data_IF_806888467869
#
_entry.id   IF_806888467869
#
_cell.length_a   1.000
_cell.length_b   1.000
_cell.length_c   1.000
_cell.angle_alpha   90.00
_cell.angle_beta   90.00
_cell.angle_gamma   90.00
#
_symmetry.space_group_name_H-M   'P 1'
#
loop_
_entity.id
_entity.type
_entity.pdbx_description
1 polymer ?
#
# COMPACT_ATOMS: atom_id res chain seq x y z
N UNK A 1 -1.32 -3.06 -0.98
CA UNK A 1 -0.80 -4.66 -1.55
C UNK A 1 -0.44 -4.70 -2.44
N UNK A 2 1.05 -4.39 -2.74
CA UNK A 2 1.32 -4.19 -4.31
C UNK A 2 2.29 -5.42 -5.07
N UNK A 3 1.67 -5.99 -5.61
CA UNK A 3 2.32 -7.00 -6.58
C UNK A 3 3.46 -7.85 -6.09
N UNK A 4 3.19 -8.85 -5.62
CA UNK A 4 4.34 -9.47 -5.50
C UNK A 4 5.30 -10.50 -6.27
N UNK A 5 6.14 -9.73 -6.33
CA UNK A 5 7.39 -10.25 -7.53
C UNK A 5 7.05 -11.99 -6.88
N UNK A 6 6.67 -12.57 -8.44
CA UNK A 6 7.45 -13.83 -8.71
C UNK A 6 7.17 -14.85 -7.70
N UNK A 7 7.17 -15.16 -6.46
CA UNK A 7 7.28 -16.03 -5.38
C UNK A 7 6.11 -17.04 -5.67
N UNK A 8 6.10 -18.48 -5.22
CA UNK A 8 5.12 -19.30 -5.42
C UNK A 8 4.16 -19.02 -3.94
N UNK A 9 2.40 -18.43 -4.70
CA UNK A 9 1.69 -17.85 -2.97
C UNK A 9 1.20 -19.47 -2.83
N UNK A 10 1.94 -19.83 -1.74
CA UNK A 10 1.92 -21.07 -0.60
C UNK A 10 0.98 -21.39 -0.14
N UNK A 11 -0.07 -19.80 0.02
CA UNK A 11 -0.93 -19.50 0.66
C UNK A 11 -2.29 -20.05 0.40
N UNK A 12 -2.31 -20.50 -1.23
CA UNK A 12 -3.61 -21.41 -1.90
C UNK A 12 -3.54 -22.79 -1.50
N UNK A 13 -5.38 -23.75 -1.42
CA UNK A 13 -5.08 -24.77 -0.99
C UNK A 13 -4.29 -25.55 -1.72
N UNK A 14 -3.99 -27.14 -0.98
CA UNK A 14 -3.27 -28.15 -1.96
C UNK A 14 -4.04 -28.92 -2.96
N UNK A 15 -3.89 -27.92 -4.13
CA UNK A 15 -4.55 -28.60 -5.16
C UNK A 15 -4.63 -27.66 -6.51
N UNK A 16 -4.85 -28.15 -7.76
CA UNK A 16 -4.53 -27.35 -9.13
C UNK A 16 -5.96 -25.97 -9.11
N UNK A 17 -4.96 -25.09 -8.39
CA UNK A 17 -5.21 -23.43 -8.53
C UNK A 17 -4.87 -22.63 -9.30
N UNK A 18 -6.05 -22.35 -10.64
CA UNK A 18 -5.54 -21.41 -11.90
C UNK A 18 -5.97 -19.92 -10.94
N UNK A 19 -5.07 -19.34 -11.21
CA UNK A 19 -4.99 -17.64 -10.90
C UNK A 19 -5.44 -16.76 -12.14
N UNK A 20 -6.93 -16.97 -12.33
CA UNK A 20 -7.67 -16.18 -13.36
C UNK A 20 -8.27 -14.22 -13.27
N UNK A 21 -7.66 -13.56 -12.39
CA UNK A 21 -7.64 -12.33 -11.84
C UNK A 21 -7.11 -12.18 -11.11
N UNK A 22 -6.29 -10.69 -11.22
CA UNK A 22 -6.05 -9.53 -9.81
C UNK A 22 -6.15 -8.35 -9.98
N UNK A 23 -6.90 -7.77 -8.84
CA UNK A 23 -7.20 -6.32 -8.38
C UNK A 23 -6.24 -5.87 -7.37
N UNK A 24 -5.60 -4.92 -7.41
CA UNK A 24 -4.45 -4.37 -7.21
C UNK A 24 -5.19 -2.82 -6.39
N UNK A 25 -5.51 -2.10 -5.61
CA UNK A 25 -6.04 -1.21 -5.17
C UNK A 25 -4.83 -0.20 -4.71
N UNK A 26 -4.88 1.10 -4.82
CA UNK A 26 -3.90 1.89 -4.08
C UNK A 26 -4.69 3.07 -3.02
N UNK A 27 -4.24 3.38 -2.28
CA UNK A 27 -4.73 4.57 -1.56
C UNK A 27 -4.14 5.71 -2.12
N UNK A 28 -4.91 6.75 -2.97
CA UNK A 28 -4.59 7.70 -3.43
C UNK A 28 -3.74 8.85 -2.62
N UNK A 29 -4.10 8.89 -1.39
CA UNK A 29 -3.98 10.05 -0.22
C UNK A 29 -2.43 10.02 0.26
N UNK A 30 -1.43 11.22 0.19
CA UNK A 30 -0.39 11.08 0.64
C UNK A 30 0.45 10.19 1.61
N UNK A 31 1.61 9.99 1.22
CA UNK A 31 1.81 8.41 1.56
C UNK A 31 2.15 8.72 3.21
N UNK A 32 2.55 9.64 3.51
CA UNK A 32 3.04 9.75 4.67
C UNK A 32 1.91 10.02 5.80
N UNK A 33 0.89 10.62 5.21
CA UNK A 33 -0.37 11.25 6.24
C UNK A 33 -0.95 9.57 6.01
N UNK A 34 -1.34 8.82 5.52
CA UNK A 34 -1.60 7.71 5.53
C UNK A 34 -0.91 6.86 6.50
N UNK A 35 0.18 7.08 6.74
CA UNK A 35 1.17 6.06 7.64
C UNK A 35 0.91 6.38 8.93
N UNK A 36 0.67 7.76 9.29
CA UNK A 36 0.73 8.13 10.51
C UNK A 36 -0.78 8.30 10.81
N UNK A 37 -1.76 8.41 10.23
CA UNK A 37 -3.24 7.39 11.04
C UNK A 37 -3.34 6.57 10.83
N UNK A 38 -2.84 5.84 10.70
CA UNK A 38 -2.58 4.23 9.92
C UNK A 38 -2.03 4.02 11.73
N UNK A 39 -1.11 4.30 12.05
CA UNK A 39 0.06 4.02 13.32
C UNK A 39 -0.89 4.71 14.66
N UNK A 40 -1.81 5.67 14.36
CA UNK A 40 -2.40 6.31 15.36
C UNK A 40 -3.93 5.33 15.53
N UNK A 41 -4.30 4.92 14.69
CA UNK A 41 -5.48 3.57 14.56
C UNK A 41 -4.79 2.73 15.25
N UNK A 42 -3.86 1.91 14.51
CA UNK A 42 -3.37 0.30 15.21
C UNK A 42 -2.89 0.49 16.74
N UNK A 43 -2.57 1.67 16.76
CA UNK A 43 -2.14 2.09 18.71
C UNK A 43 -3.58 2.23 19.55
N UNK A 44 -4.47 3.08 19.09
CA UNK A 44 -5.58 3.60 19.76
C UNK A 44 -6.84 2.43 19.47
N UNK A 45 -6.77 1.71 18.76
CA UNK A 45 -7.93 0.86 18.59
C UNK A 45 -9.57 1.94 17.85
N UNK A 46 -9.17 2.81 17.20
CA UNK A 46 -9.96 4.13 17.20
C UNK A 46 -10.29 4.76 15.96
N UNK A 47 -10.70 4.53 14.91
CA UNK A 47 -10.82 5.11 13.58
C UNK A 47 -11.35 6.51 14.06
N UNK A 48 -10.63 7.19 14.41
CA UNK A 48 -10.72 8.45 15.08
C UNK A 48 -9.84 9.45 14.22
N UNK A 49 -9.93 11.36 14.12
CA UNK A 49 -9.31 11.73 13.17
C UNK A 49 -7.82 12.14 14.08
N UNK A 50 -7.07 11.77 14.05
CA UNK A 50 -5.48 12.21 14.95
C UNK A 50 -5.81 14.01 14.25
N UNK A 51 -5.20 14.22 16.01
CA UNK A 51 -4.89 15.89 16.22
C UNK A 51 -6.63 16.29 15.79
N UNK A 52 -7.66 15.48 15.01
CA UNK A 52 -9.31 16.92 14.46
C UNK A 52 -8.85 17.00 12.80
N UNK A 53 -7.51 17.53 12.61
CA UNK A 53 -7.12 17.73 11.17
C UNK A 53 -6.59 16.70 10.41
N UNK A 54 -6.59 16.01 10.59
CA UNK A 54 -5.76 14.68 9.91
C UNK A 54 -7.28 14.09 8.83
N UNK A 55 -6.93 13.29 7.41
CA UNK A 55 -8.30 12.44 7.34
C UNK A 55 -8.72 11.44 8.28
N UNK A 56 -9.45 10.42 7.96
CA UNK A 56 -9.49 9.40 8.56
C UNK A 56 -8.80 8.04 8.05
N UNK A 57 -8.32 7.52 9.19
CA UNK A 57 -7.18 6.47 8.49
C UNK A 57 -8.23 5.63 7.85
N UNK A 58 -7.26 4.63 6.46
CA UNK A 58 -7.30 3.62 6.16
C UNK A 58 -8.22 3.90 4.50
N UNK A 59 -8.98 3.43 3.81
CA UNK A 59 -9.33 3.23 2.97
C UNK A 59 -10.29 4.54 2.05
N UNK A 60 -10.68 5.20 1.50
CA UNK A 60 -11.93 6.33 1.68
C UNK A 60 -13.15 5.66 0.67
N UNK A 61 -14.58 5.99 1.96
CA UNK A 61 -15.70 5.76 1.32
C UNK A 61 -16.21 5.41 -0.11
N UNK A 62 -15.52 6.79 -1.01
CA UNK A 62 -15.62 6.76 -2.40
C UNK A 62 -14.56 5.53 -2.83
N UNK A 63 -13.43 5.29 -2.58
CA UNK A 63 -12.29 4.16 -2.95
C UNK A 63 -13.40 2.43 -2.63
N UNK A 64 -13.29 2.46 -1.44
CA UNK A 64 -14.60 1.08 -1.21
C UNK A 64 -15.63 0.93 -2.19
N UNK A 65 -16.49 2.36 -2.67
CA UNK A 65 -17.79 2.31 -3.77
C UNK A 65 -17.41 1.86 -4.96
N UNK A 66 -16.00 2.52 -5.25
CA UNK A 66 -15.44 2.26 -6.87
C UNK A 66 -14.94 0.75 -6.63
N UNK A 67 -14.74 0.08 -5.58
CA UNK A 67 -14.01 -1.03 -5.75
C UNK A 67 -15.34 -1.89 -6.51
N UNK A 68 -16.57 -1.61 -6.82
CA UNK A 68 -17.84 -2.06 -7.13
C UNK A 68 -17.62 -2.62 -8.36
N UNK A 69 -17.19 -1.83 -9.25
CA UNK A 69 -16.93 -1.86 -10.30
C UNK A 69 -17.01 -3.44 -11.17
N UNK A 70 -15.52 -3.77 -10.45
CA UNK A 70 -14.92 -5.24 -10.39
C UNK A 70 -16.18 -6.56 -10.37
N UNK A 71 -17.19 -6.55 -10.05
CA UNK A 71 -17.82 -7.29 -9.40
C UNK A 71 -18.82 -7.96 -10.11
N UNK A 72 -18.92 -7.00 -11.06
CA UNK A 72 -19.88 -7.09 -12.75
C UNK A 72 -19.44 -7.96 -13.58
N UNK A 73 -17.90 -7.74 -13.76
CA UNK A 73 -17.22 -8.63 -14.82
C UNK A 73 -16.77 -9.85 -13.99
N UNK A 74 -16.43 -9.96 -12.55
CA UNK A 74 -16.45 -11.19 -12.48
C UNK A 74 -17.84 -11.75 -11.99
N UNK A 75 -18.87 -11.66 -11.92
CA UNK A 75 -20.09 -12.36 -11.36
C UNK A 75 -20.39 -13.26 -13.34
N UNK A 76 -20.01 -12.23 -14.34
CA UNK A 76 -20.66 -12.86 -15.72
C UNK A 76 -19.22 -13.52 -16.17
N UNK A 77 -17.93 -13.36 -15.62
CA UNK A 77 -17.23 -14.42 -16.11
C UNK A 77 -17.23 -15.56 -15.10
N UNK A 78 -17.64 -15.75 -14.10
CA UNK A 78 -18.22 -16.97 -12.98
C UNK A 78 -19.28 -17.79 -13.60
N UNK A 79 -20.75 -17.00 -14.51
CA UNK A 79 -21.51 -17.33 -14.61
C UNK A 79 -21.43 -18.09 -15.87
N UNK A 80 -20.48 -17.24 -16.78
CA UNK A 80 -20.30 -18.10 -18.24
C UNK A 80 -19.40 -19.20 -18.30
N UNK A 81 -18.70 -19.24 -16.90
CA UNK A 81 -17.42 -20.59 -16.50
C UNK A 81 -15.89 -19.99 -17.42
N UNK A 82 -15.97 -18.72 -18.30
CA UNK A 82 -15.06 -18.74 -18.82
C UNK A 82 -14.14 -17.27 -18.26
N UNK A 83 -13.17 -17.58 -17.42
CA UNK A 83 -12.22 -16.42 -17.20
C UNK A 83 -11.03 -16.16 -17.71
N UNK A 84 -11.11 -16.53 -19.50
CA UNK A 84 -10.02 -16.41 -20.09
C UNK A 84 -9.91 -14.78 -20.77
N UNK A 85 -11.02 -13.78 -20.28
CA UNK A 85 -10.61 -12.48 -20.75
C UNK A 85 -11.48 -11.56 -19.72
N UNK A 86 -10.86 -12.34 -18.64
CA UNK A 86 -11.41 -11.53 -17.16
C UNK A 86 -10.85 -10.60 -16.45
N UNK A 87 -8.99 -10.93 -16.79
CA UNK A 87 -8.25 -10.20 -16.45
C UNK A 87 -8.00 -8.72 -17.19
N UNK A 88 -8.01 -9.05 -18.75
CA UNK A 88 -8.17 -8.22 -19.44
C UNK A 88 -9.29 -6.64 -18.87
N UNK A 89 -10.56 -7.23 -18.97
CA UNK A 89 -11.69 -6.14 -18.53
C UNK A 89 -11.15 -5.93 -17.37
N UNK A 90 -10.64 -6.34 -16.64
CA UNK A 90 -10.09 -5.87 -14.87
C UNK A 90 -9.18 -4.64 -15.22
N UNK A 91 -8.35 -4.75 -15.94
CA UNK A 91 -7.22 -3.83 -15.89
C UNK A 91 -8.00 -2.83 -17.08
N UNK A 92 -8.44 -3.10 -17.79
CA UNK A 92 -8.90 -1.80 -18.48
C UNK A 92 -9.89 -1.31 -17.64
N UNK A 93 -10.85 -1.38 -16.48
CA UNK A 93 -11.34 -1.04 -15.26
C UNK A 93 -10.33 -0.12 -14.28
N UNK A 94 -9.27 -0.06 -14.52
CA UNK A 94 -8.36 -0.01 -13.82
C UNK A 94 -7.96 -0.50 -12.17
N UNK A 95 -8.35 -1.65 -12.56
CA UNK A 95 -7.98 -2.67 -11.42
C UNK A 95 -6.49 -2.70 -11.28
N UNK A 96 -5.81 -2.63 -11.67
CA UNK A 96 -4.34 -2.58 -11.51
C UNK A 96 -3.59 -1.40 -11.76
N UNK A 97 -3.66 -0.64 -10.51
CA UNK A 97 -2.38 0.28 -10.46
C UNK A 97 -0.89 0.31 -9.96
N UNK A 98 0.27 0.11 -10.30
CA UNK A 98 1.18 -0.45 -10.03
C UNK A 98 2.07 1.09 -9.77
N UNK A 99 2.55 1.18 -8.68
CA UNK A 99 3.21 2.18 -8.41
C UNK A 99 4.94 1.77 -8.32
N UNK A 100 6.05 1.73 -9.10
CA UNK A 100 7.06 1.11 -9.24
C UNK A 100 8.02 1.72 -7.27
N UNK A 101 7.41 2.96 -6.98
CA UNK A 101 7.98 3.51 -5.80
C UNK A 101 7.21 2.47 -4.34
N UNK A 102 5.90 2.38 -4.70
CA UNK A 102 5.39 1.37 -3.58
C UNK A 102 6.10 -0.30 -3.74
N UNK A 103 6.11 -0.80 -4.93
CA UNK A 103 6.97 -1.90 -5.18
C UNK A 103 7.70 -2.34 -4.15
N UNK A 104 9.03 -0.99 -4.46
CA UNK A 104 10.48 -1.25 -4.51
C UNK A 104 10.15 -0.99 -2.75
N UNK A 105 9.57 -0.20 -2.09
CA UNK A 105 9.28 0.09 -0.60
C UNK A 105 8.89 -0.93 0.34
N UNK A 106 7.83 -1.85 -0.54
CA UNK A 106 7.48 -3.01 0.17
C UNK A 106 8.32 -3.82 -0.06
N UNK A 107 9.02 -4.31 -1.06
CA UNK A 107 10.16 -5.67 -0.88
C UNK A 107 11.44 -4.59 0.11
N UNK A 108 11.69 -3.87 0.20
CA UNK A 108 12.99 -3.52 0.73
C UNK A 108 11.89 -3.93 2.35
N UNK A 109 11.25 -3.19 3.11
CA UNK A 109 9.76 -3.63 4.04
C UNK A 109 10.10 -4.93 4.20
N UNK A 110 9.60 -5.99 3.50
CA UNK A 110 9.16 -7.16 3.44
C UNK A 110 10.75 -8.08 4.10
N UNK A 111 12.19 -7.62 3.31
CA UNK A 111 13.42 -8.32 3.59
C UNK A 111 13.57 -7.65 4.68
N UNK A 112 13.24 -5.91 5.49
CA UNK A 112 13.86 -5.45 7.00
C UNK A 112 12.69 -6.98 8.17
N UNK A 113 11.72 -6.54 7.86
CA UNK A 113 10.44 -7.71 8.84
C UNK A 113 11.09 -9.17 8.69
N UNK A 114 11.15 -9.66 7.80
CA UNK A 114 11.25 -11.21 7.86
C UNK A 114 13.07 -11.10 8.77
N UNK A 115 14.09 -10.37 8.41
CA UNK A 115 15.03 -10.57 9.00
C UNK A 115 14.81 -10.37 10.97
N UNK A 116 13.96 -8.95 11.27
CA UNK A 116 13.23 -8.87 12.32
C UNK A 116 12.61 -10.40 12.96
N UNK A 117 11.35 -10.44 12.04
CA UNK A 117 11.14 -11.97 12.34
C UNK A 117 11.67 -12.93 12.68
N UNK A 118 13.08 -13.75 11.99
CA UNK A 118 13.61 -14.46 11.95
C UNK A 118 14.84 -14.58 13.48
N UNK A 119 15.17 -13.04 13.85
CA UNK A 119 15.96 -12.57 14.75
C UNK A 119 14.82 -13.16 16.36
N UNK A 120 13.48 -12.52 16.02
CA UNK A 120 12.69 -12.87 17.02
C UNK A 120 12.48 -14.67 17.66
N UNK A 121 12.22 -15.40 16.34
CA UNK A 121 11.78 -16.24 16.33
C UNK A 121 12.86 -17.19 17.14
N UNK A 122 14.62 -16.37 16.76
CA UNK A 122 15.71 -17.41 17.10
C UNK A 122 15.71 -17.49 18.36
N UNK A 123 14.86 -15.89 19.51
CA UNK A 123 15.17 -15.61 20.74
C UNK A 123 14.51 -16.41 22.00
N UNK A 124 13.08 -17.66 21.38
CA UNK A 124 12.06 -18.50 21.66
C UNK A 124 11.08 -18.59 21.50
N UNK A 125 10.26 -19.64 22.31
CA UNK A 125 9.17 -20.09 22.13
C UNK A 125 7.93 -18.78 22.06
N UNK A 126 6.80 -18.80 21.19
CA UNK A 126 6.25 -18.08 21.51
C UNK A 126 5.11 -18.00 23.03
N UNK A 127 5.39 -16.52 23.76
CA UNK A 127 5.26 -16.60 25.09
C UNK A 127 6.95 -16.47 26.25
N UNK A 128 7.80 -16.88 25.37
CA UNK A 128 8.74 -16.72 26.70
C UNK A 128 8.85 -15.39 26.28
N UNK A 129 9.82 -15.09 28.12
CA UNK A 129 9.96 -13.72 28.47
C UNK A 129 10.97 -13.21 27.80
N UNK A 130 12.10 -14.00 27.03
CA UNK A 130 13.41 -13.44 25.90
C UNK A 130 12.50 -13.07 24.69
N UNK A 131 11.59 -13.61 23.98
CA UNK A 131 10.97 -13.06 22.95
C UNK A 131 9.81 -11.98 23.05
N UNK A 132 9.48 -11.78 24.48
CA UNK A 132 7.94 -10.31 24.05
C UNK A 132 9.07 -9.56 24.70
N UNK A 133 10.54 -9.67 24.70
CA UNK A 133 11.57 -8.21 25.22
C UNK A 133 11.65 -7.65 23.79
N UNK A 134 11.99 -8.88 22.82
CA UNK A 134 12.39 -8.90 21.62
C UNK A 134 11.36 -7.86 20.82
N UNK A 135 9.98 -8.39 20.87
CA UNK A 135 8.97 -7.77 20.24
C UNK A 135 8.71 -6.33 21.00
N UNK A 136 8.79 -6.26 21.90
CA UNK A 136 8.88 -5.21 22.71
C UNK A 136 9.74 -4.00 22.23
N UNK A 137 10.94 -4.26 22.49
CA UNK A 137 11.83 -3.89 21.07
C UNK A 137 11.64 -3.25 20.16
N UNK A 138 11.49 -4.40 19.07
CA UNK A 138 10.84 -4.29 17.73
C UNK A 138 9.82 -3.40 17.49
N UNK A 139 8.58 -3.20 18.37
CA UNK A 139 7.81 -2.23 18.48
C UNK A 139 8.73 -0.55 18.66
N UNK A 140 9.01 -0.56 19.57
CA UNK A 140 9.89 0.99 20.14
C UNK A 140 10.59 0.60 18.40
N UNK A 141 11.53 0.06 17.88
CA UNK A 141 12.23 0.93 16.52
C UNK A 141 11.60 0.95 15.92
N UNK A 142 9.96 0.04 15.28
CA UNK A 142 8.94 0.87 14.16
C UNK A 142 8.28 2.06 14.64
N UNK A 143 8.27 2.61 15.86
CA UNK A 143 7.77 4.04 16.24
C UNK A 143 8.88 5.30 15.83
N UNK A 144 10.03 4.75 16.37
CA UNK A 144 11.26 5.46 16.03
C UNK A 144 11.51 5.55 14.64
N UNK A 145 11.26 4.37 13.37
CA UNK A 145 11.02 4.21 12.66
C UNK A 145 10.27 5.20 11.95
N UNK A 146 8.81 5.42 12.13
CA UNK A 146 7.87 6.17 11.89
C UNK A 146 7.79 8.06 11.95
N UNK A 147 8.23 7.71 13.28
CA UNK A 147 9.11 9.57 13.67
C UNK A 147 10.00 10.31 12.93
N UNK A 148 10.64 9.07 12.30
CA UNK A 148 12.30 9.83 11.88
C UNK A 148 11.69 10.10 9.98
N UNK A 149 11.25 9.04 9.12
CA UNK A 149 11.02 8.95 8.28
C UNK A 149 9.57 9.94 7.81
N UNK A 150 9.08 10.45 9.03
CA UNK A 150 7.78 11.38 8.42
C UNK A 150 8.08 12.46 8.38
N UNK A 151 9.26 13.00 8.89
CA UNK A 151 10.00 14.71 9.23
C UNK A 151 11.38 14.67 7.87
N UNK A 152 11.95 13.34 7.70
CA UNK A 152 12.73 13.55 6.71
C UNK A 152 12.08 13.74 5.21
N UNK A 153 11.25 12.88 4.77
CA UNK A 153 9.92 12.97 3.62
C UNK A 153 9.16 14.28 3.70
N UNK A 154 8.95 14.59 4.97
CA UNK A 154 8.07 16.22 4.73
C UNK A 154 9.10 17.58 4.44
N UNK A 155 11.07 16.91 5.19
CA UNK A 155 11.42 18.17 4.63
C UNK A 155 12.23 18.16 3.41
N UNK A 156 12.22 16.86 2.10
CA UNK A 156 12.49 16.73 1.22
C UNK A 156 11.50 16.81 0.07
N UNK A 157 10.33 16.94 1.28
CA UNK A 157 8.94 17.51 0.29
C UNK A 157 9.24 18.98 0.59
N UNK A 158 9.04 19.80 1.42
CA UNK A 158 9.59 21.09 1.46
C UNK A 158 10.58 21.83 0.73
N UNK A 159 11.96 20.84 0.44
CA UNK A 159 12.75 21.00 -0.09
C UNK A 159 12.46 21.12 -2.01
N UNK A 160 11.65 19.99 -1.95
CA UNK A 160 11.31 20.05 -3.62
C UNK A 160 10.28 21.28 -4.12
N UNK A 161 9.29 21.27 -3.26
CA UNK A 161 7.95 21.87 -3.05
C UNK A 161 8.02 23.68 -3.24
N UNK A 162 9.29 23.87 -2.00
CA UNK A 162 8.65 25.29 -1.59
C UNK A 162 9.45 26.42 -2.55
N UNK A 163 10.92 25.58 -3.68
CA UNK A 163 11.55 26.68 -4.40
C UNK A 163 10.46 26.35 -6.29
N UNK A 164 9.72 25.71 -6.06
CA UNK A 164 8.81 25.89 -7.45
C UNK A 164 7.24 26.09 -7.40
N UNK A 165 6.91 27.67 -6.31
CA UNK A 165 5.47 27.33 -6.47
C UNK A 165 5.57 28.56 -7.79
N UNK A 166 6.53 29.49 -8.22
CA UNK A 166 5.60 30.39 -9.49
C UNK A 166 5.21 29.91 -10.65
N UNK A 167 6.45 28.93 -11.27
CA UNK A 167 6.14 28.17 -12.60
C UNK A 167 4.67 27.16 -12.62
N UNK A 168 4.34 26.58 -11.48
CA UNK A 168 2.87 25.83 -11.52
C UNK A 168 1.21 26.01 -12.17
N UNK A 169 1.27 27.31 -12.09
CA UNK A 169 -0.02 27.94 -13.01
C UNK A 169 -0.17 27.53 -14.60
N UNK A 170 1.04 27.33 -15.05
CA UNK A 170 1.22 27.14 -16.46
C UNK A 170 1.14 25.54 -16.86
N UNK A 171 1.87 24.74 -15.93
CA UNK A 171 1.43 22.98 -16.14
C UNK A 171 0.69 22.21 -15.75
N UNK A 172 0.07 23.14 -15.11
CA UNK A 172 -1.35 22.09 -14.64
C UNK A 172 -2.58 22.10 -15.93
N UNK A 173 -2.59 23.28 -16.47
CA UNK A 173 -2.99 23.38 -18.08
C UNK A 173 -2.08 22.45 -19.08
N UNK A 174 -0.94 21.86 -18.86
CA UNK A 174 -0.35 21.32 -19.65
C UNK A 174 -0.55 20.14 -19.56
N UNK A 175 -0.59 19.24 -18.18
CA UNK A 175 -0.82 17.77 -17.75
C UNK A 175 -2.40 17.68 -17.78
N UNK A 176 -2.86 18.52 -17.94
CA UNK A 176 -4.20 18.41 -18.53
C UNK A 176 -4.49 18.45 -20.44
N UNK A 177 -3.31 18.18 -20.85
CA UNK A 177 -3.74 18.35 -22.75
C UNK A 177 -2.70 17.24 -22.88
N UNK A 178 -3.13 16.07 -23.69
CA UNK A 178 -2.67 14.90 -24.37
C UNK A 178 -1.37 14.83 -25.17
N UNK A 179 -0.41 15.24 -24.45
CA UNK A 179 1.09 15.23 -25.32
C UNK A 179 1.98 14.51 -24.73
N UNK A 180 2.42 13.42 -25.36
CA UNK A 180 2.79 12.35 -24.98
C UNK A 180 4.45 12.97 -25.81
N UNK A 181 5.76 12.86 -24.80
CA UNK A 181 7.01 12.94 -25.16
C UNK A 181 7.41 12.31 -25.75
N UNK A 182 7.77 12.44 -27.39
CA UNK A 182 8.38 11.77 -28.45
C UNK A 182 10.34 11.60 -28.09
N UNK A 183 11.02 10.58 -28.19
CA UNK A 183 11.89 10.31 -27.13
C UNK A 183 13.49 11.29 -27.98
#
# INVERSE_FOLDING_TARGET
MANSSGRPRNWLRPGPTILVGHIALVDRHVNNISVITIEHWMIRGRKDRYLGIFPKPGVSDNDVANAKIFGTPIKQALLAENFNQLQSILVNLGAVVVDPYLVRTDERGTVLFSKWANHIIKKGEAGTRSRLRWISLFSIYLRIAIWVIAPIVFIVFLLTYLPMTQKRKKERKYYASVALKEI
#
